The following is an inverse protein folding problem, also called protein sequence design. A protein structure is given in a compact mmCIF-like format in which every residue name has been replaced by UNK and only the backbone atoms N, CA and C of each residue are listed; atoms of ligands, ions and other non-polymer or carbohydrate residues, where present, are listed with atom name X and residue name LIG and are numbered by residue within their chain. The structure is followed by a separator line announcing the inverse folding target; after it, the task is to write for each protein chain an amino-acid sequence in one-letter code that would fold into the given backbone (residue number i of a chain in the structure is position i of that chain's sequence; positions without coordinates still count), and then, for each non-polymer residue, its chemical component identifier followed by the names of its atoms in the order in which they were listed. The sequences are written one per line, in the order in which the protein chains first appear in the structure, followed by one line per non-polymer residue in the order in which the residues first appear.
data_IF_113120532796
#
_entry.id   IF_113120532796
#
_cell.length_a   1.000
_cell.length_b   1.000
_cell.length_c   1.000
_cell.angle_alpha   90.00
_cell.angle_beta   90.00
_cell.angle_gamma   90.00
#
_symmetry.space_group_name_H-M   'P 1'
#
loop_
_entity.id
_entity.type
_entity.pdbx_description
1 polymer ?
#
# COMPACT_ATOMS: atom_id res chain seq x y z
N UNK A 1 -10.24 11.33 12.92
CA UNK A 1 -10.27 9.95 11.87
C UNK A 1 -9.91 10.29 10.84
N UNK A 2 -9.09 9.88 10.35
CA UNK A 2 -8.30 9.90 8.89
C UNK A 2 -8.24 8.66 8.16
N UNK A 3 -7.76 8.91 6.42
CA UNK A 3 -7.85 7.35 5.95
C UNK A 3 -6.36 6.73 5.88
N UNK A 4 -6.20 5.72 6.05
CA UNK A 4 -5.40 4.91 6.55
C UNK A 4 -5.16 3.76 5.76
N UNK A 5 -3.70 3.66 5.22
CA UNK A 5 -3.67 2.16 4.32
C UNK A 5 -2.78 0.68 4.89
N UNK A 6 -3.69 -0.09 4.76
CA UNK A 6 -3.11 -1.24 5.18
C UNK A 6 -2.55 -2.12 3.74
N UNK A 7 -1.80 -3.24 4.10
CA UNK A 7 -1.59 -4.18 3.32
C UNK A 7 -1.72 -5.73 3.97
N UNK A 8 -1.95 -6.57 3.55
CA UNK A 8 -1.27 -7.78 3.88
C UNK A 8 -1.35 -8.81 3.65
N UNK A 9 -0.16 -9.83 3.16
CA UNK A 9 0.17 -10.85 2.38
C UNK A 9 -0.37 -12.02 2.96
N UNK A 10 -1.21 -12.75 1.86
CA UNK A 10 -1.84 -13.99 1.96
C UNK A 10 -1.53 -15.06 0.85
N UNK A 11 -1.56 -16.40 1.27
CA UNK A 11 -1.04 -17.88 1.44
C UNK A 11 -1.78 -18.10 0.13
N UNK A 12 -1.67 -19.00 -0.61
CA UNK A 12 -2.41 -19.80 -2.15
C UNK A 12 -3.65 -20.12 -1.92
N UNK A 13 -3.51 -20.49 -0.79
CA UNK A 13 -4.92 -21.40 -0.14
C UNK A 13 -5.79 -20.41 0.27
N UNK A 14 -5.70 -19.48 1.04
CA UNK A 14 -6.08 -18.26 1.38
C UNK A 14 -6.99 -17.21 -0.24
N UNK A 15 -5.51 -17.19 -0.75
CA UNK A 15 -5.86 -16.22 -1.82
C UNK A 15 -7.10 -17.37 -2.69
N UNK A 16 -6.53 -18.58 -3.15
CA UNK A 16 -7.81 -19.48 -3.62
C UNK A 16 -9.23 -19.47 -2.62
N UNK A 17 -9.44 -19.37 -1.60
CA UNK A 17 -10.55 -19.10 -0.68
C UNK A 17 -11.42 -17.94 -1.26
N UNK A 18 -10.54 -16.92 -0.98
CA UNK A 18 -11.40 -15.50 -1.33
C UNK A 18 -11.78 -15.05 -3.21
N UNK A 19 -10.75 -15.93 -3.82
CA UNK A 19 -11.26 -16.21 -5.32
C UNK A 19 -12.58 -17.22 -5.42
N UNK A 20 -13.36 -17.71 -4.88
CA UNK A 20 -13.85 -18.50 -4.54
C UNK A 20 -15.20 -17.81 -3.58
N UNK A 21 -15.03 -17.42 -2.89
CA UNK A 21 -15.91 -16.40 -1.91
C UNK A 21 -15.32 -14.78 -1.81
N UNK A 22 -15.14 -14.21 -2.57
CA UNK A 22 -14.85 -12.61 -1.91
C UNK A 22 -15.22 -12.13 -1.04
N UNK A 23 -16.42 -12.15 -0.04
CA UNK A 23 -17.27 -12.05 0.61
C UNK A 23 -16.66 -12.64 2.05
N UNK A 24 -15.54 -12.98 2.11
CA UNK A 24 -14.41 -13.84 3.24
C UNK A 24 -13.55 -12.55 3.20
N UNK A 25 -13.45 -11.93 2.63
CA UNK A 25 -12.03 -10.71 2.77
C UNK A 25 -12.15 -10.20 3.73
N UNK A 26 -13.40 -9.75 4.63
CA UNK A 26 -13.50 -8.80 5.84
C UNK A 26 -13.34 -9.71 6.96
N UNK A 27 -13.14 -11.15 6.72
CA UNK A 27 -12.17 -11.62 8.26
C UNK A 27 -10.94 -12.44 7.65
N UNK A 28 -10.90 -11.69 6.84
CA UNK A 28 -8.72 -12.07 6.63
C UNK A 28 -8.31 -10.30 7.09
N UNK A 29 -8.98 -9.28 6.98
CA UNK A 29 -8.54 -8.27 7.14
C UNK A 29 -9.26 -7.61 8.48
N UNK A 30 -9.98 -7.79 8.98
CA UNK A 30 -10.49 -7.71 10.57
C UNK A 30 -10.44 -9.01 11.31
N UNK A 31 -9.29 -10.03 11.44
CA UNK A 31 -9.42 -11.24 12.36
C UNK A 31 -9.77 -10.95 13.31
N UNK A 32 -10.37 -11.90 14.10
CA UNK A 32 -10.82 -12.13 15.69
C UNK A 32 -9.79 -11.31 16.42
N UNK A 33 -8.62 -12.55 16.58
CA UNK A 33 -7.70 -12.11 17.28
C UNK A 33 -6.19 -10.61 16.82
N UNK A 34 -6.70 -10.17 15.74
CA UNK A 34 -5.90 -8.97 15.16
C UNK A 34 -5.05 -9.92 14.01
N UNK A 35 -3.97 -9.09 13.83
CA UNK A 35 -2.97 -9.71 12.47
C UNK A 35 -1.54 -10.43 13.12
N UNK A 36 -1.85 -10.51 14.21
CA UNK A 36 -1.03 -10.45 15.77
C UNK A 36 0.43 -9.78 15.45
N UNK A 37 1.89 -10.38 15.54
CA UNK A 37 3.29 -9.85 15.68
C UNK A 37 3.54 -10.62 14.27
N UNK A 38 2.66 -11.18 13.38
CA UNK A 38 3.37 -12.21 12.28
C UNK A 38 3.20 -11.37 11.10
N UNK A 39 4.35 -11.60 10.58
CA UNK A 39 5.46 -10.60 9.49
C UNK A 39 4.72 -10.62 7.66
N UNK A 40 3.58 -10.68 7.97
CA UNK A 40 2.51 -10.33 6.63
C UNK A 40 1.54 -8.95 6.72
N UNK A 41 1.88 -8.32 7.16
CA UNK A 41 0.89 -6.84 7.60
C UNK A 41 1.94 -5.96 7.85
N UNK A 42 1.66 -4.43 7.17
CA UNK A 42 2.02 -3.26 6.96
C UNK A 42 0.96 -2.52 7.77
N UNK A 43 0.83 -1.32 8.70
CA UNK A 43 0.19 -0.03 8.36
C UNK A 43 1.07 0.98 7.52
N UNK A 44 0.36 1.83 7.02
CA UNK A 44 1.46 3.08 6.30
C UNK A 44 1.00 4.16 6.85
N UNK A 45 -0.18 3.90 7.71
CA UNK A 45 -1.28 5.04 8.49
C UNK A 45 -1.44 6.43 7.20
N UNK A 46 -1.00 7.29 7.43
CA UNK A 46 -1.55 8.38 6.45
C UNK A 46 -1.04 8.89 5.17
N UNK A 47 0.17 8.31 5.08
CA UNK A 47 1.49 8.28 4.39
C UNK A 47 1.26 8.01 3.14
N UNK A 48 0.26 6.86 2.52
CA UNK A 48 0.30 6.09 1.91
C UNK A 48 -0.13 6.93 0.39
N UNK A 49 -0.62 8.02 0.47
CA UNK A 49 -1.43 9.08 -0.72
C UNK A 49 0.19 9.58 -1.30
N UNK A 50 0.87 10.19 -0.31
CA UNK A 50 2.42 10.47 -0.43
C UNK A 50 3.27 9.85 -0.78
N UNK A 51 3.39 8.41 -0.68
CA UNK A 51 4.03 7.71 -1.21
C UNK A 51 3.46 6.80 -2.88
N UNK A 52 2.65 7.03 -2.28
CA UNK A 52 2.06 6.70 -3.82
C UNK A 52 1.95 7.77 -5.24
N UNK A 53 2.07 9.14 -4.80
CA UNK A 53 1.85 10.25 -5.81
C UNK A 53 3.97 10.33 -5.99
N UNK A 54 4.93 9.75 -5.22
CA UNK A 54 6.16 9.97 -5.07
C UNK A 54 6.41 8.55 -6.05
N UNK A 55 5.70 7.68 -5.64
CA UNK A 55 6.34 6.08 -6.87
C UNK A 55 6.08 6.46 -8.16
N UNK A 56 4.82 7.51 -8.57
CA UNK A 56 4.14 7.44 -9.52
C UNK A 56 4.23 8.86 -10.53
N UNK A 57 4.14 9.46 -9.76
CA UNK A 57 4.05 11.12 -10.28
C UNK A 57 2.43 11.31 -10.66
N UNK A 58 1.82 10.50 -9.84
CA UNK A 58 0.18 11.25 -9.83
C UNK A 58 -0.48 10.39 -8.91
N UNK A 59 -1.64 11.32 -8.27
CA UNK A 59 -2.61 10.64 -7.14
C UNK A 59 -3.48 9.89 -7.48
N UNK A 60 -3.68 9.29 -8.61
CA UNK A 60 -4.78 8.07 -8.90
C UNK A 60 -4.40 6.68 -10.05
N UNK A 61 -2.77 6.67 -10.58
CA UNK A 61 -2.45 5.94 -11.34
C UNK A 61 -2.22 5.14 -10.65
N UNK A 62 -2.89 3.66 -11.77
CA UNK A 62 -3.05 2.33 -10.82
C UNK A 62 -2.48 1.26 -12.18
N UNK A 63 -1.65 1.54 -12.93
CA UNK A 63 -0.72 1.52 -14.14
C UNK A 63 0.40 0.33 -13.35
N UNK A 64 0.73 -1.12 -13.96
CA UNK A 64 1.59 -2.01 -13.45
C UNK A 64 2.74 -1.47 -12.85
N UNK A 65 3.45 -2.75 -11.80
CA UNK A 65 4.46 -1.78 -10.67
C UNK A 65 4.52 -1.09 -9.80
N UNK A 66 5.04 0.32 -10.20
CA UNK A 66 4.53 1.44 -8.67
C UNK A 66 2.86 1.46 -8.63
N UNK A 67 2.34 2.00 -9.88
CA UNK A 67 0.76 2.41 -9.59
C UNK A 67 0.52 0.75 -8.68
N UNK A 68 0.81 -0.07 -8.46
CA UNK A 68 0.23 -1.10 -7.90
C UNK A 68 0.45 -1.49 -6.35
N UNK A 69 1.20 -0.60 -6.13
CA UNK A 69 1.95 -0.88 -4.78
C UNK A 69 0.62 -0.15 -3.67
N UNK A 70 -0.07 0.51 -3.88
CA UNK A 70 -1.09 0.65 -3.21
C UNK A 70 -2.75 0.98 -3.55
N UNK A 71 -2.70 1.65 -4.54
CA UNK A 71 -4.04 1.65 -5.60
C UNK A 71 -4.59 1.06 -6.70
N UNK A 72 -3.42 -0.12 -7.02
CA UNK A 72 -4.02 -0.99 -8.24
C UNK A 72 -4.28 -2.53 -7.46
N UNK A 73 -4.14 -3.37 -8.10
CA UNK A 73 -4.67 -4.59 -8.60
C UNK A 73 -5.93 -4.39 -8.89
N UNK A 74 -7.12 -5.47 -8.66
CA UNK A 74 -8.33 -5.70 -8.34
C UNK A 74 -9.43 -6.09 -7.26
N UNK A 75 -10.47 -5.32 -7.25
CA UNK A 75 -10.93 -5.04 -6.07
C UNK A 75 -11.76 -6.34 -6.12
N UNK A 76 -12.65 -6.85 -4.50
CA UNK A 76 -12.62 -7.81 -4.12
C UNK A 76 -12.91 -8.06 -3.04
N UNK A 77 -14.69 -8.19 -2.81
CA UNK A 77 -15.62 -8.32 -1.99
C UNK A 77 -16.07 -6.95 -2.09
N UNK A 78 -17.00 -6.59 -0.78
CA UNK A 78 -18.01 -5.66 -1.31
C UNK A 78 -17.11 -4.08 -0.51
N UNK A 79 -17.61 -2.94 -0.27
CA UNK A 79 -16.99 -1.59 0.07
C UNK A 79 -17.26 -2.22 1.43
N UNK A 80 -16.10 -1.47 2.06
CA UNK A 80 -15.84 -1.38 3.70
C UNK A 80 -15.82 -0.19 4.08
N UNK A 81 -16.32 0.73 3.70
CA UNK A 81 -16.70 2.23 4.01
C UNK A 81 -15.64 2.87 3.22
N UNK A 82 -14.48 3.05 3.10
CA UNK A 82 -13.56 3.44 1.99
C UNK A 82 -12.92 2.57 0.96
N UNK A 83 -14.11 1.99 -0.15
CA UNK A 83 -14.44 1.25 -0.87
C UNK A 83 -13.89 -0.41 -0.64
N UNK A 84 -13.79 -1.00 -1.77
CA UNK A 84 -13.32 -2.28 -1.43
C UNK A 84 -11.89 -3.04 -1.43
N UNK A 85 -11.75 -4.05 -0.32
CA UNK A 85 -10.55 -4.76 -0.86
C UNK A 85 -9.85 -4.43 -2.19
N UNK A 86 -8.44 -4.87 -2.37
CA UNK A 86 -7.62 -5.00 -3.27
C UNK A 86 -6.47 -6.08 -3.14
N UNK A 87 -6.78 -7.13 -4.15
CA UNK A 87 -5.58 -7.72 -4.03
C UNK A 87 -4.85 -7.93 -5.22
N UNK A 88 -3.52 -8.41 -5.06
CA UNK A 88 -2.61 -8.96 -5.94
C UNK A 88 -2.43 -10.01 -5.90
N UNK A 89 -2.10 -10.74 -7.12
CA UNK A 89 -2.00 -11.83 -7.35
C UNK A 89 0.18 -12.07 -6.93
N UNK A 90 0.39 -13.44 -6.80
CA UNK A 90 1.51 -13.52 -6.30
C UNK A 90 2.47 -12.75 -7.62
N UNK A 91 2.71 -13.03 -9.02
CA UNK A 91 3.18 -12.35 -9.70
C UNK A 91 3.17 -10.97 -9.71
N UNK A 92 2.26 -10.40 -9.58
CA UNK A 92 2.04 -9.03 -9.34
C UNK A 92 3.08 -8.74 -8.02
N UNK A 93 2.65 -8.96 -6.66
CA UNK A 93 3.49 -8.68 -5.66
C UNK A 93 4.95 -8.29 -5.89
N UNK A 94 5.36 -10.07 -6.59
CA UNK A 94 7.09 -10.14 -7.77
C UNK A 94 6.92 -8.76 -8.00
N UNK A 95 6.32 -7.97 -9.18
CA UNK A 95 6.45 -7.23 -10.37
C UNK A 95 6.78 -5.84 -9.10
N UNK A 96 5.85 -5.88 -8.16
CA UNK A 96 5.71 -4.71 -7.26
C UNK A 96 7.34 -4.66 -6.61
N UNK A 97 7.55 -5.42 -5.68
CA UNK A 97 8.62 -5.88 -5.07
C UNK A 97 9.73 -5.60 -5.91
N UNK A 98 10.32 -5.70 -7.05
CA UNK A 98 10.75 -5.62 -8.24
C UNK A 98 11.03 -4.20 -8.46
N UNK A 99 10.24 -3.29 -8.77
CA UNK A 99 9.96 -2.02 -8.82
C UNK A 99 10.35 -1.25 -7.82
N UNK A 100 10.22 -1.17 -6.34
CA UNK A 100 10.03 -0.92 -5.36
C UNK A 100 11.77 -1.27 -4.81
N UNK A 101 12.29 -2.17 -5.17
CA UNK A 101 13.65 -2.56 -4.89
C UNK A 101 14.94 -1.53 -5.67
N UNK A 102 13.98 -1.27 -7.10
CA UNK A 102 14.74 -0.25 -8.09
C UNK A 102 14.78 1.15 -7.38
N UNK A 103 14.37 1.59 -6.71
CA UNK A 103 14.08 2.81 -6.23
C UNK A 103 14.55 2.99 -4.65
N UNK A 104 15.55 3.42 -4.35
CA UNK A 104 16.48 3.63 -3.49
C UNK A 104 15.63 4.53 -2.22
N UNK A 105 15.73 4.44 -1.53
CA UNK A 105 15.21 5.95 -0.29
C UNK A 105 16.04 6.99 -0.96
N UNK A 106 17.60 7.52 -1.50
CA UNK A 106 17.71 8.75 -1.68
C UNK A 106 17.12 9.01 -3.16
N UNK A 107 16.36 8.03 -4.03
CA UNK A 107 15.67 8.41 -5.08
C UNK A 107 14.20 8.28 -4.61
N UNK A 108 13.91 7.82 -3.85
CA UNK A 108 13.11 8.47 -3.42
C UNK A 108 12.40 9.51 -2.96
N UNK A 109 13.20 9.77 -1.52
CA UNK A 109 13.68 11.35 -0.88
C UNK A 109 13.65 12.29 -2.31
N UNK A 110 14.19 12.24 -3.25
CA UNK A 110 14.58 12.82 -4.78
C UNK A 110 13.16 13.65 -5.15
N UNK A 111 12.25 12.51 -4.73
CA UNK A 111 10.99 13.10 -5.78
C UNK A 111 9.86 13.60 -4.54
N UNK A 112 10.33 14.44 -3.68
CA UNK A 112 9.46 14.74 -2.54
C UNK A 112 9.36 16.15 -3.47
N UNK A 113 8.06 16.25 -3.22
CA UNK A 113 7.57 17.71 -4.30
C UNK A 113 5.87 17.84 -3.78
N UNK A 114 6.42 18.68 -2.19
CA UNK A 114 4.83 19.04 -1.49
C UNK A 114 4.58 19.82 -2.20
N UNK A 115 4.53 21.34 -3.30
CA UNK A 115 3.69 21.89 -4.18
C UNK A 115 2.73 21.26 -4.50
N UNK A 116 3.91 20.10 -5.41
CA UNK A 116 3.36 19.55 -6.46
C UNK A 116 2.28 18.43 -5.81
N UNK A 117 2.51 17.66 -4.94
CA UNK A 117 1.03 16.60 -3.97
C UNK A 117 -0.08 17.67 -3.66
N UNK A 118 0.11 18.71 -3.39
CA UNK A 118 -0.52 19.91 -3.05
C UNK A 118 -1.55 20.26 -4.19
N UNK A 119 -1.08 20.53 -5.11
CA UNK A 119 -1.59 20.71 -7.06
C UNK A 119 -2.64 19.72 -7.25
N UNK A 120 -2.14 18.39 -6.87
CA UNK A 120 -2.34 17.04 -7.55
C UNK A 120 -2.94 16.45 -6.67
N UNK A 121 -3.99 17.42 -5.44
CA UNK A 121 -5.15 16.91 -3.87
C UNK A 121 -4.60 15.71 -3.45
N UNK A 122 -3.50 15.61 -2.93
CA UNK A 122 -3.07 14.38 -2.61
C UNK A 122 -3.37 14.42 -1.00
N UNK A 123 -3.92 13.43 -0.78
CA UNK A 123 -4.46 13.30 0.73
C UNK A 123 -3.72 13.85 1.67
N UNK A 124 -4.08 14.75 2.82
CA UNK A 124 -3.26 15.75 3.68
C UNK A 124 -1.79 16.59 3.14
N UNK A 125 -1.83 16.61 2.30
CA UNK A 125 -0.42 17.13 1.01
C UNK A 125 -0.63 18.96 1.73
N UNK A 126 -1.62 19.52 2.35
CA UNK A 126 -1.32 20.71 2.69
C UNK A 126 -1.06 20.63 4.43
N UNK A 127 -1.52 19.57 5.34
CA UNK A 127 -0.94 19.13 6.60
C UNK A 127 0.58 18.78 5.90
N UNK A 128 0.72 18.44 5.08
CA UNK A 128 2.41 17.68 5.07
C UNK A 128 3.07 18.47 4.69
N UNK A 129 2.66 19.66 3.66
CA UNK A 129 3.50 20.68 3.29
C UNK A 129 3.83 21.43 4.81
N UNK A 130 2.67 21.88 5.59
CA UNK A 130 2.84 22.58 6.75
C UNK A 130 4.30 22.35 7.85
N UNK A 131 4.83 20.93 7.73
CA UNK A 131 5.31 20.31 8.68
C UNK A 131 6.74 20.17 8.13
N UNK A 132 7.56 20.07 6.82
CA UNK A 132 8.62 20.04 6.10
C UNK A 132 9.01 18.93 6.55
N UNK A 133 10.78 18.97 7.12
CA UNK A 133 10.92 17.79 7.24
C UNK A 133 10.96 16.83 7.75
N UNK A 134 9.79 17.02 8.81
CA UNK A 134 9.13 15.84 9.43
C UNK A 134 8.38 15.45 8.65
N UNK A 135 7.52 15.80 7.90
CA UNK A 135 6.86 15.42 6.95
C UNK A 135 7.75 14.12 6.16
N UNK A 136 8.95 14.65 5.83
CA UNK A 136 9.54 13.91 4.64
C UNK A 136 9.98 12.75 5.25
N UNK A 137 10.52 12.88 6.22
CA UNK A 137 11.03 11.86 7.76
C UNK A 137 10.05 10.86 7.84
N UNK A 138 8.58 11.31 8.03
CA UNK A 138 7.30 10.57 7.95
C UNK A 138 6.83 9.55 6.98
N UNK A 139 7.02 10.03 5.64
CA UNK A 139 7.19 9.51 4.29
C UNK A 139 7.84 8.42 4.27
N UNK A 140 9.26 8.73 4.63
CA UNK A 140 9.90 7.79 3.87
C UNK A 140 10.54 6.71 5.36
N UNK A 141 9.52 6.99 6.55
CA UNK A 141 10.14 5.54 7.15
C UNK A 141 8.64 4.86 6.68
N UNK A 142 7.57 5.31 6.40
CA UNK A 142 6.37 4.09 6.08
C UNK A 142 6.44 3.74 4.17
N UNK A 143 6.95 4.42 3.83
CA UNK A 143 8.44 3.79 2.58
C UNK A 143 9.11 3.00 2.70
N UNK A 144 10.07 2.52 3.82
CA UNK A 144 10.83 1.28 4.22
C UNK A 144 10.14 0.22 4.48
N UNK A 145 9.19 0.91 5.39
CA UNK A 145 7.94 -0.30 5.55
C UNK A 145 7.16 -1.22 4.69
N UNK A 146 7.14 0.11 3.78
CA UNK A 146 6.18 -1.01 2.37
C UNK A 146 7.08 -1.74 1.43
N UNK A 147 8.48 -0.69 1.28
CA UNK A 147 9.51 -1.82 0.57
C UNK A 147 9.88 -3.28 1.18
N UNK A 148 9.84 -3.23 2.95
CA UNK A 148 9.71 -4.55 3.33
C UNK A 148 8.78 -5.63 3.90
N UNK A 149 7.77 -5.05 3.36
CA UNK A 149 6.44 -5.87 3.21
C UNK A 149 6.57 -6.34 1.90
N UNK A 150 6.41 -5.55 0.86
CA UNK A 150 6.54 -6.31 -0.68
C UNK A 150 7.59 -7.06 -0.64
N UNK A 151 9.10 -6.97 -0.05
CA UNK A 151 10.20 -8.01 -0.48
C UNK A 151 9.91 -9.49 0.17
N UNK A 152 9.18 -8.99 1.26
CA UNK A 152 9.41 -10.41 2.52
C UNK A 152 8.46 -11.06 1.70
N UNK A 153 7.43 -10.44 1.46
CA UNK A 153 5.58 -11.15 1.08
C UNK A 153 6.08 -11.73 -0.40
N UNK A 154 6.93 -11.35 -1.44
CA UNK A 154 7.32 -11.53 -2.53
C UNK A 154 8.27 -13.46 -2.89
N UNK A 155 9.17 -13.03 -1.58
CA UNK A 155 9.98 -13.98 -1.12
C UNK A 155 9.44 -15.37 -0.87
N UNK A 156 8.13 -15.08 0.20
CA UNK A 156 7.04 -15.93 0.08
C UNK A 156 6.28 -16.66 -0.65
N UNK A 157 6.15 -16.25 -1.87
CA UNK A 157 5.33 -16.53 -2.67
C UNK A 157 4.11 -16.40 -2.86
N UNK A 158 3.85 -15.52 -1.82
CA UNK A 158 2.34 -14.74 -1.50
C UNK A 158 1.82 -14.08 -2.42
N UNK A 159 0.58 -13.21 -2.07
CA UNK A 159 -0.34 -12.96 -2.77
C UNK A 159 -0.42 -11.18 -1.87
N UNK A 160 -0.77 -10.39 -2.26
CA UNK A 160 -1.05 -9.22 -1.05
C UNK A 160 -3.02 -8.77 -1.07
N UNK A 161 -3.25 -8.42 -0.22
CA UNK A 161 -4.52 -7.92 -0.14
C UNK A 161 -4.23 -6.25 0.31
N UNK A 162 -4.65 -5.22 -0.12
CA UNK A 162 -4.58 -3.61 0.17
C UNK A 162 -6.17 -3.35 0.69
N UNK A 163 -5.87 -2.21 1.44
CA UNK A 163 -7.13 -1.80 2.15
C UNK A 163 -7.00 -0.50 2.39
N UNK A 164 -8.04 0.61 2.85
CA UNK A 164 -8.09 1.88 3.49
C UNK A 164 -9.44 1.63 4.30
N UNK A 165 -8.53 2.52 5.41
CA UNK A 165 -9.96 2.38 6.91
C UNK A 165 -9.90 4.11 7.10
#
# INVERSE_FOLDING_TARGET
MGMIAYLAGVDDVTMARLQANPDDVAAVIYPPDGHGEDADFVDLDKAWHCIHFMLTGSAVDTAPTAGWSILGGTELGEDMGMGPARVLAPGQVRSVAAALDAIDEDAFTARYAPDSMVAAEVYLSDSLASDGDAALDYIVQNYRSLRTFYRDTAAKGHGAILWLS
#
